data_IF_447936170968
#
_entry.id   IF_447936170968
#
_cell.length_a   1.000
_cell.length_b   1.000
_cell.length_c   1.000
_cell.angle_alpha   90.00
_cell.angle_beta   90.00
_cell.angle_gamma   90.00
#
_symmetry.space_group_name_H-M   'P 1'
#
loop_
_entity.id
_entity.type
_entity.pdbx_description
1 polymer ?
#
# COMPACT_ATOMS: atom_id res chain seq x y z
N UNK A 1 -39.95 -27.94 -51.01
CA UNK A 1 -38.77 -28.31 -50.60
C UNK A 1 -38.77 -27.60 -49.15
N UNK A 2 -39.51 -27.47 -48.27
CA UNK A 2 -39.26 -26.63 -47.12
C UNK A 2 -38.00 -27.09 -46.08
N UNK A 3 -37.22 -26.48 -46.14
CA UNK A 3 -35.88 -26.61 -45.00
C UNK A 3 -36.26 -26.25 -43.79
N UNK A 4 -36.33 -26.53 -42.70
CA UNK A 4 -36.50 -26.30 -41.28
C UNK A 4 -35.54 -25.35 -40.69
N UNK A 5 -35.40 -23.84 -40.38
CA UNK A 5 -34.45 -23.04 -40.28
C UNK A 5 -34.58 -22.95 -38.84
N UNK A 6 -32.70 -24.01 -38.34
CA UNK A 6 -32.51 -24.52 -36.84
C UNK A 6 -32.42 -23.07 -36.44
N UNK A 7 -33.08 -22.78 -35.05
CA UNK A 7 -32.71 -21.94 -34.35
C UNK A 7 -31.42 -21.79 -33.39
N UNK A 8 -30.53 -21.29 -34.05
CA UNK A 8 -29.31 -21.35 -32.51
C UNK A 8 -30.18 -20.44 -31.58
N UNK A 9 -30.05 -21.11 -30.31
CA UNK A 9 -29.76 -20.45 -29.27
C UNK A 9 -28.06 -19.72 -28.91
N UNK A 10 -28.49 -18.67 -28.84
CA UNK A 10 -26.80 -18.20 -27.70
C UNK A 10 -26.73 -18.31 -26.80
N UNK A 11 -25.61 -18.94 -26.58
CA UNK A 11 -25.24 -18.97 -24.81
C UNK A 11 -25.17 -17.59 -24.10
N UNK A 12 -26.00 -17.83 -22.99
CA UNK A 12 -25.95 -16.54 -22.25
C UNK A 12 -24.73 -16.89 -20.98
N UNK A 13 -23.44 -16.08 -21.22
CA UNK A 13 -22.92 -15.96 -20.19
C UNK A 13 -23.44 -15.39 -18.96
N UNK A 14 -23.65 -16.19 -18.23
CA UNK A 14 -24.02 -15.99 -16.74
C UNK A 14 -23.36 -15.75 -16.26
N UNK A 15 -22.54 -13.58 -15.84
CA UNK A 15 -22.19 -13.83 -15.21
C UNK A 15 -21.98 -14.03 -13.75
N UNK A 16 -21.91 -14.83 -13.20
CA UNK A 16 -21.60 -14.93 -11.62
C UNK A 16 -20.79 -13.84 -11.58
N UNK A 17 -21.39 -12.96 -10.63
CA UNK A 17 -20.54 -11.82 -10.33
C UNK A 17 -20.66 -12.51 -8.65
N UNK A 18 -19.91 -12.86 -8.28
CA UNK A 18 -19.56 -13.53 -6.65
C UNK A 18 -18.88 -12.06 -6.08
N UNK A 19 -19.84 -11.18 -5.75
CA UNK A 19 -19.14 -10.37 -4.41
C UNK A 19 -18.97 -11.20 -3.27
N UNK A 20 -17.71 -11.64 -3.06
CA UNK A 20 -17.34 -11.92 -2.38
C UNK A 20 -16.36 -10.91 -1.69
N UNK A 21 -16.97 -10.08 -0.81
CA UNK A 21 -16.67 -8.88 0.13
C UNK A 21 -15.71 -9.51 1.13
N UNK A 22 -14.54 -9.65 0.52
CA UNK A 22 -13.41 -10.40 1.11
C UNK A 22 -13.14 -8.34 1.94
N UNK A 23 -13.24 -8.92 3.10
CA UNK A 23 -12.27 -8.05 4.34
C UNK A 23 -10.87 -7.48 3.90
N UNK A 24 -11.28 -6.21 3.01
CA UNK A 24 -9.94 -5.62 2.78
C UNK A 24 -8.88 -5.38 3.90
N UNK A 25 -8.22 -6.48 4.23
CA UNK A 25 -6.97 -6.38 5.37
C UNK A 25 -6.29 -5.10 5.20
N UNK A 26 -6.32 -4.25 5.85
CA UNK A 26 -5.96 -2.89 6.16
C UNK A 26 -4.03 -3.14 5.02
N UNK A 27 -3.83 -2.76 4.42
CA UNK A 27 -2.00 -2.34 4.54
C UNK A 27 -1.30 -1.45 5.07
N UNK A 28 -0.25 -2.15 5.05
CA UNK A 28 1.14 -1.22 5.79
C UNK A 28 1.95 -0.74 5.30
N UNK A 29 2.38 0.65 5.48
CA UNK A 29 3.49 2.02 4.71
C UNK A 29 4.28 1.45 5.40
N UNK A 30 5.65 0.89 4.74
CA UNK A 30 6.98 0.48 5.98
C UNK A 30 7.98 0.78 5.34
N UNK A 31 8.77 1.77 6.09
CA UNK A 31 9.90 2.80 5.81
C UNK A 31 11.28 1.91 6.02
N UNK A 32 12.58 1.28 5.08
CA UNK A 32 13.57 0.50 5.53
C UNK A 32 14.87 1.31 5.97
N UNK A 33 15.44 0.87 6.35
CA UNK A 33 17.26 1.72 6.57
C UNK A 33 17.99 1.57 5.26
N UNK A 34 18.79 2.67 4.86
CA UNK A 34 19.53 2.33 4.17
C UNK A 34 21.06 3.62 4.65
N UNK A 35 22.12 3.14 3.90
CA UNK A 35 23.33 3.61 4.47
C UNK A 35 23.37 5.47 4.13
N UNK A 36 22.36 6.08 3.79
CA UNK A 36 23.07 7.55 2.53
C UNK A 36 22.53 8.11 3.62
N UNK A 37 21.02 8.01 3.84
CA UNK A 37 19.88 9.32 4.48
C UNK A 37 20.29 9.64 6.20
N UNK A 38 20.23 10.70 6.18
CA UNK A 38 21.07 11.25 7.56
C UNK A 38 19.87 10.83 8.54
N UNK A 39 19.80 10.70 9.68
CA UNK A 39 18.30 10.31 10.79
C UNK A 39 17.85 11.93 10.94
N UNK A 40 18.36 12.71 10.54
CA UNK A 40 17.93 14.32 11.20
C UNK A 40 17.06 14.85 10.03
N UNK A 41 17.39 14.34 8.26
CA UNK A 41 16.68 13.92 7.18
C UNK A 41 15.60 13.03 7.47
N UNK A 42 15.70 11.91 7.83
CA UNK A 42 14.74 10.85 7.92
C UNK A 42 13.52 11.36 8.84
N UNK A 43 14.00 11.88 10.41
CA UNK A 43 12.56 12.22 10.92
C UNK A 43 12.19 13.81 10.23
N UNK A 44 12.82 14.63 10.00
CA UNK A 44 12.27 15.74 9.00
C UNK A 44 11.04 15.25 8.08
N UNK A 45 11.27 14.05 7.02
CA UNK A 45 10.02 13.32 6.25
C UNK A 45 9.59 12.87 6.61
N UNK A 46 9.37 12.02 7.97
CA UNK A 46 8.13 11.41 8.84
C UNK A 46 7.07 12.72 9.40
N UNK A 47 8.23 13.72 10.03
CA UNK A 47 7.41 14.82 10.23
C UNK A 47 6.48 15.47 8.68
N UNK A 48 6.66 15.75 7.71
CA UNK A 48 6.44 16.38 6.57
C UNK A 48 5.08 15.29 6.19
N UNK A 49 5.62 14.08 5.68
CA UNK A 49 4.84 13.10 5.17
C UNK A 49 3.57 12.52 6.03
N UNK A 50 3.84 12.49 7.03
CA UNK A 50 2.64 11.79 8.32
C UNK A 50 2.18 12.88 8.73
N UNK A 51 2.54 13.98 9.14
CA UNK A 51 1.74 15.21 10.14
C UNK A 51 2.67 14.90 11.66
N UNK A 52 3.70 13.94 11.80
CA UNK A 52 3.93 13.75 13.12
C UNK A 52 4.50 14.37 14.13
N UNK A 53 4.44 14.51 15.34
CA UNK A 53 5.00 15.39 16.21
C UNK A 53 6.62 14.90 16.10
N UNK A 54 7.45 15.50 16.56
CA UNK A 54 8.74 15.37 16.72
C UNK A 54 9.16 13.83 17.21
N UNK A 55 8.81 13.65 18.25
CA UNK A 55 9.04 12.61 19.09
C UNK A 55 8.85 11.94 18.40
N UNK A 56 7.75 11.33 17.93
CA UNK A 56 6.99 10.07 17.34
C UNK A 56 7.65 10.02 16.16
N UNK A 57 8.01 10.73 15.11
CA UNK A 57 8.86 10.45 14.19
C UNK A 57 10.68 10.46 14.30
N UNK A 58 10.91 10.82 15.58
CA UNK A 58 12.29 10.69 16.46
C UNK A 58 12.07 8.75 16.26
N UNK A 59 11.10 8.70 16.81
CA UNK A 59 10.72 6.71 17.56
C UNK A 59 11.13 6.15 16.33
N UNK A 60 10.13 6.48 15.41
CA UNK A 60 10.23 5.97 14.23
C UNK A 60 11.51 5.95 13.23
N UNK A 61 12.32 6.58 13.18
CA UNK A 61 13.19 6.90 12.78
C UNK A 61 14.56 5.55 13.49
N UNK A 62 14.37 5.83 14.72
CA UNK A 62 15.65 5.09 15.56
C UNK A 62 14.88 3.34 15.35
N UNK A 63 13.95 3.23 15.11
CA UNK A 63 13.37 1.72 14.30
C UNK A 63 13.66 1.28 13.56
N UNK A 64 13.87 1.84 12.52
CA UNK A 64 14.37 1.74 11.03
C UNK A 64 15.24 1.89 11.27
N UNK A 65 16.61 2.59 11.99
CA UNK A 65 17.99 2.62 12.17
C UNK A 65 18.52 0.87 12.56
N UNK A 66 17.86 0.51 13.77
CA UNK A 66 18.07 -0.40 14.85
C UNK A 66 17.64 -2.01 13.69
N UNK A 67 16.32 -1.44 13.79
CA UNK A 67 15.54 -2.92 13.21
C UNK A 67 15.50 -3.03 12.13
N UNK A 68 16.26 -1.99 11.02
CA UNK A 68 15.89 -2.19 10.03
C UNK A 68 15.09 -1.87 8.98
N UNK A 69 13.32 -1.33 9.35
CA UNK A 69 12.33 -1.11 9.13
C UNK A 69 11.67 -0.50 10.60
N UNK A 70 10.34 -0.25 9.77
CA UNK A 70 9.48 0.77 10.72
C UNK A 70 8.35 0.77 9.84
N UNK A 71 7.25 0.26 10.77
CA UNK A 71 5.94 0.19 10.35
C UNK A 71 5.15 1.70 10.29
N UNK A 72 4.56 2.89 9.69
CA UNK A 72 4.23 4.52 10.01
C UNK A 72 3.04 4.57 9.42
N UNK A 73 2.36 3.76 9.14
CA UNK A 73 1.36 3.95 8.71
C UNK A 73 0.56 2.50 8.15
N UNK A 74 -0.91 2.35 8.59
CA UNK A 74 -2.27 1.12 8.54
C UNK A 74 -3.43 1.65 7.93
N UNK A 75 -3.80 1.00 6.91
CA UNK A 75 -5.03 1.50 6.02
C UNK A 75 -5.62 1.17 4.86
N UNK A 76 -6.06 1.63 4.33
CA UNK A 76 -6.53 1.52 2.74
C UNK A 76 -5.62 1.66 1.56
N UNK A 77 -5.24 0.93 0.81
CA UNK A 77 -4.06 -0.04 -0.19
C UNK A 77 -3.69 1.78 -1.22
N UNK A 78 -4.80 2.34 -1.43
CA UNK A 78 -4.98 3.65 -2.21
C UNK A 78 -3.82 5.10 -1.26
N UNK A 79 -4.18 4.92 -0.39
CA UNK A 79 -3.69 6.01 0.57
C UNK A 79 -1.89 5.45 1.44
N UNK A 80 -1.87 4.18 1.46
CA UNK A 80 -0.74 3.31 1.37
C UNK A 80 0.62 3.62 0.27
N UNK A 81 -0.51 3.49 -0.91
CA UNK A 81 0.45 3.91 -2.19
C UNK A 81 0.86 5.39 -2.41
N UNK A 82 -0.02 6.06 -1.81
CA UNK A 82 0.18 7.68 -2.11
C UNK A 82 1.40 8.31 -0.90
N UNK A 83 1.57 7.50 0.60
CA UNK A 83 2.13 7.58 1.14
C UNK A 83 3.98 7.07 0.28
N UNK A 84 4.28 6.19 -0.02
CA UNK A 84 5.75 5.59 -0.58
C UNK A 84 5.56 6.40 -1.26
N UNK A 85 4.79 6.64 -2.32
CA UNK A 85 5.15 7.36 -3.49
C UNK A 85 5.59 8.98 -3.09
N UNK A 86 5.24 9.21 -1.71
CA UNK A 86 5.59 10.60 -1.35
C UNK A 86 7.17 10.30 -0.83
N UNK A 87 7.56 9.05 0.16
CA UNK A 87 8.38 8.91 0.20
C UNK A 87 9.54 8.75 -0.20
N UNK A 88 9.32 7.94 -1.62
CA UNK A 88 10.37 7.75 -2.79
C UNK A 88 10.59 9.23 -3.40
N UNK A 89 9.57 10.11 -2.95
CA UNK A 89 10.23 11.67 -3.66
C UNK A 89 11.12 12.35 -2.89
N UNK A 90 11.19 11.45 -1.48
CA UNK A 90 12.40 12.14 -0.55
C UNK A 90 13.56 11.28 -0.65
N UNK A 91 13.49 10.53 -1.39
CA UNK A 91 14.65 9.41 -1.84
C UNK A 91 14.92 8.20 -0.52
N UNK A 92 13.67 8.04 0.05
CA UNK A 92 13.37 7.03 1.36
C UNK A 92 12.84 6.01 0.64
N UNK A 93 13.72 4.62 1.14
CA UNK A 93 13.24 3.19 0.75
C UNK A 93 11.91 3.07 1.48
N UNK A 94 11.06 2.37 0.94
CA UNK A 94 9.69 1.79 1.41
C UNK A 94 9.44 1.20 0.77
N UNK A 95 8.19 0.17 1.16
CA UNK A 95 7.14 -0.74 0.63
C UNK A 95 5.63 -0.48 1.36
N UNK A 96 4.92 -1.39 0.84
CA UNK A 96 3.39 -1.65 1.72
C UNK A 96 3.30 -2.82 1.70
N UNK A 97 2.72 -3.50 2.31
CA UNK A 97 2.73 -4.91 2.87
C UNK A 97 1.24 -4.97 3.20
N UNK A 98 0.55 -6.05 3.16
CA UNK A 98 -0.82 -6.46 3.68
C UNK A 98 -0.27 -6.99 5.24
N UNK A 99 -1.22 -6.47 5.94
CA UNK A 99 -1.31 -6.91 7.07
C UNK A 99 -1.33 -8.49 7.55
N UNK A 100 -0.99 -9.23 8.23
CA UNK A 100 -1.36 -10.23 8.09
C UNK A 100 -1.96 -10.76 9.14
#
# INVERSE_FOLDING_TARGET
>A
MDFPRATLEAPTIEKEEATKQEIEMPWNVIVHNDPVNLMSYVTMVFQRVFGYPRERAEKHMLEVHNNGRSILWSGVRERAELYVQQLHGYLLLATIEKTV
#
